data_IF_533859080574
#
_entry.id   IF_533859080574
#
_cell.length_a   1.000
_cell.length_b   1.000
_cell.length_c   1.000
_cell.angle_alpha   90.00
_cell.angle_beta   90.00
_cell.angle_gamma   90.00
#
_symmetry.space_group_name_H-M   'P 1'
#
loop_
_entity.id
_entity.type
_entity.pdbx_description
1 polymer ?
#
# COMPACT_ATOMS: atom_id res chain seq x y z
N UNK A 1 40.03 -13.85 -23.53
CA UNK A 1 38.66 -14.60 -22.50
C UNK A 1 39.45 -14.71 -21.27
N UNK A 2 39.41 -13.51 -20.18
CA UNK A 2 40.00 -13.40 -19.04
C UNK A 2 38.68 -14.19 -17.82
N UNK A 3 38.80 -14.80 -17.10
CA UNK A 3 38.19 -15.40 -16.48
C UNK A 3 37.19 -14.46 -15.33
N UNK A 4 36.16 -14.28 -14.98
CA UNK A 4 35.70 -13.51 -14.13
C UNK A 4 35.83 -14.45 -12.96
N UNK A 5 36.56 -13.51 -12.29
CA UNK A 5 37.24 -13.81 -10.82
C UNK A 5 35.71 -14.14 -10.17
N UNK A 6 36.00 -15.37 -9.66
CA UNK A 6 34.53 -15.30 -8.93
C UNK A 6 35.06 -14.58 -7.37
N UNK A 7 34.19 -13.80 -7.38
CA UNK A 7 34.56 -12.85 -5.52
C UNK A 7 33.96 -13.85 -5.33
N UNK A 8 34.67 -14.60 -3.84
CA UNK A 8 33.89 -15.14 -3.10
C UNK A 8 33.52 -14.38 -1.98
N UNK A 9 32.37 -14.05 -1.56
CA UNK A 9 31.52 -13.42 -0.80
C UNK A 9 32.50 -14.06 0.80
N UNK A 10 32.76 -13.18 1.51
CA UNK A 10 33.01 -13.78 2.90
C UNK A 10 31.77 -14.47 3.86
N UNK A 11 32.47 -15.38 4.08
CA UNK A 11 30.68 -16.74 4.96
C UNK A 11 31.94 -16.46 6.58
N UNK A 12 30.69 -16.87 7.47
CA UNK A 12 31.33 -17.11 8.90
C UNK A 12 30.15 -18.38 9.38
N UNK A 13 30.95 -19.42 10.11
CA UNK A 13 30.25 -20.44 10.37
C UNK A 13 29.64 -20.34 11.59
N UNK A 14 27.87 -21.12 11.59
CA UNK A 14 27.29 -20.77 12.43
C UNK A 14 26.37 -22.25 12.69
N UNK A 15 26.71 -22.67 13.57
CA UNK A 15 26.48 -24.22 14.25
C UNK A 15 26.93 -25.02 12.83
N UNK A 16 25.50 -25.45 11.61
CA UNK A 16 26.29 -26.27 10.96
C UNK A 16 25.81 -25.33 9.61
N UNK A 17 25.66 -24.57 9.48
CA UNK A 17 25.26 -23.39 8.31
C UNK A 17 26.36 -22.54 8.01
N UNK A 18 26.66 -21.93 6.61
CA UNK A 18 27.63 -21.42 6.52
C UNK A 18 27.25 -20.11 5.41
N UNK A 19 27.33 -19.05 6.36
CA UNK A 19 26.28 -17.83 6.41
C UNK A 19 27.15 -16.89 5.67
N UNK A 20 26.68 -16.25 4.94
CA UNK A 20 27.19 -14.53 4.04
C UNK A 20 27.33 -13.83 5.34
N UNK A 21 28.67 -12.97 5.87
CA UNK A 21 29.23 -12.36 6.70
C UNK A 21 28.43 -10.98 6.93
N UNK A 22 27.85 -10.55 5.65
CA UNK A 22 27.34 -9.14 5.77
C UNK A 22 25.85 -9.23 6.48
N UNK A 23 25.09 -10.08 6.02
CA UNK A 23 24.07 -10.57 6.15
C UNK A 23 24.03 -11.07 7.72
N UNK A 24 24.88 -12.08 8.09
CA UNK A 24 24.82 -12.46 9.54
C UNK A 24 25.26 -11.10 10.65
N UNK A 25 26.02 -10.38 10.13
CA UNK A 25 26.64 -8.75 11.09
C UNK A 25 24.90 -8.06 11.40
N UNK A 26 24.43 -7.69 10.09
CA UNK A 26 22.77 -7.22 9.62
C UNK A 26 22.00 -7.72 10.85
N UNK A 27 21.78 -8.81 10.99
CA UNK A 27 20.71 -9.76 11.64
C UNK A 27 21.30 -9.80 13.10
N UNK A 28 22.36 -10.19 13.30
CA UNK A 28 22.95 -9.61 14.69
C UNK A 28 23.04 -8.31 15.37
N UNK A 29 23.09 -6.97 14.76
CA UNK A 29 23.58 -5.69 15.41
C UNK A 29 22.54 -5.14 14.95
N UNK A 30 21.20 -5.39 13.77
CA UNK A 30 20.22 -4.27 13.46
C UNK A 30 19.16 -4.91 13.47
N UNK A 31 18.67 -5.93 13.21
CA UNK A 31 17.52 -6.83 13.43
C UNK A 31 17.56 -7.25 14.61
N UNK A 32 17.85 -8.02 15.55
CA UNK A 32 17.95 -8.83 16.59
C UNK A 32 17.57 -7.59 17.82
N UNK A 33 18.57 -6.71 18.35
CA UNK A 33 18.29 -5.71 19.19
C UNK A 33 16.99 -5.04 19.34
N UNK A 34 16.32 -5.26 20.03
CA UNK A 34 15.55 -4.64 20.54
C UNK A 34 13.89 -5.37 20.67
N UNK A 35 14.38 -7.19 19.81
CA UNK A 35 13.17 -7.78 19.58
C UNK A 35 12.93 -8.67 20.78
N UNK A 36 13.22 -8.52 21.69
CA UNK A 36 13.43 -9.84 22.46
C UNK A 36 13.78 -11.07 22.13
N UNK A 37 14.86 -11.93 21.20
CA UNK A 37 14.95 -12.73 20.50
C UNK A 37 16.84 -12.92 20.83
N UNK A 38 17.86 -13.35 21.72
CA UNK A 38 18.86 -13.79 21.51
C UNK A 38 19.52 -13.99 20.76
N UNK A 39 20.63 -13.08 19.52
CA UNK A 39 21.84 -14.16 18.66
C UNK A 39 21.15 -15.31 18.89
N UNK A 40 21.95 -16.15 19.85
CA UNK A 40 22.30 -17.55 20.05
C UNK A 40 21.14 -18.15 19.64
N UNK A 41 19.66 -17.88 20.26
CA UNK A 41 18.49 -18.73 19.97
C UNK A 41 18.01 -18.79 18.58
N UNK A 42 18.45 -17.35 18.02
CA UNK A 42 18.02 -17.32 16.58
C UNK A 42 18.81 -17.87 16.12
N UNK A 43 19.66 -18.11 15.78
CA UNK A 43 20.69 -18.93 15.02
C UNK A 43 20.09 -20.61 15.40
N UNK A 44 20.20 -21.06 16.61
CA UNK A 44 20.02 -22.58 16.68
C UNK A 44 18.71 -22.72 16.56
N UNK A 45 17.83 -21.69 16.38
CA UNK A 45 16.68 -22.16 15.82
C UNK A 45 15.99 -22.14 14.42
N UNK A 46 16.92 -20.96 13.86
CA UNK A 46 17.08 -21.07 12.04
C UNK A 46 17.79 -22.34 11.97
N UNK A 47 19.12 -22.49 12.42
CA UNK A 47 19.63 -24.28 12.04
C UNK A 47 18.95 -25.17 12.03
N UNK A 48 18.38 -25.47 12.83
CA UNK A 48 17.28 -26.21 13.20
C UNK A 48 16.08 -26.38 11.70
N UNK A 49 15.41 -25.31 11.71
CA UNK A 49 14.44 -25.46 10.94
C UNK A 49 14.88 -25.76 9.62
N UNK A 50 16.32 -25.26 9.21
CA UNK A 50 16.94 -25.40 7.78
C UNK A 50 17.09 -26.63 7.41
N UNK A 51 17.37 -27.44 8.78
CA UNK A 51 17.74 -29.01 8.25
C UNK A 51 16.26 -29.51 8.26
N UNK A 52 15.54 -28.75 9.02
CA UNK A 52 14.26 -30.02 9.12
C UNK A 52 13.11 -29.61 7.79
N UNK A 53 13.12 -28.34 7.19
CA UNK A 53 12.40 -28.01 6.26
C UNK A 53 12.60 -27.90 5.01
N UNK A 54 14.45 -27.82 4.74
CA UNK A 54 15.01 -27.60 3.35
C UNK A 54 14.79 -29.30 2.90
N UNK A 55 14.78 -30.60 3.12
CA UNK A 55 14.46 -31.66 2.37
C UNK A 55 13.51 -31.41 2.11
N UNK A 56 12.38 -31.01 2.96
CA UNK A 56 10.90 -31.46 2.48
C UNK A 56 10.49 -30.46 1.36
N UNK A 57 11.25 -28.91 1.45
CA UNK A 57 11.05 -28.10 -0.45
C UNK A 57 11.51 -28.74 -1.64
N UNK A 58 12.93 -29.87 -0.70
CA UNK A 58 13.33 -29.93 -1.99
C UNK A 58 12.53 -31.27 -2.61
N UNK A 59 11.69 -32.17 -1.66
CA UNK A 59 10.90 -33.24 -2.04
C UNK A 59 9.67 -32.48 -2.74
N UNK A 60 9.36 -31.29 -1.99
CA UNK A 60 7.69 -30.57 -3.20
C UNK A 60 8.03 -30.06 -4.23
N UNK A 61 9.16 -29.65 -4.60
CA UNK A 61 9.76 -29.28 -6.13
C UNK A 61 10.18 -30.42 -7.26
N UNK A 62 10.35 -31.58 -6.30
CA UNK A 62 11.11 -33.00 -7.39
C UNK A 62 9.25 -33.32 -7.51
N UNK A 63 8.05 -33.05 -6.71
CA UNK A 63 6.78 -33.35 -6.95
C UNK A 63 6.40 -32.98 -8.10
N UNK A 64 6.88 -31.42 -8.25
CA UNK A 64 6.18 -30.19 -9.06
C UNK A 64 7.15 -30.66 -10.48
N UNK A 65 8.48 -31.36 -10.58
CA UNK A 65 8.81 -31.99 -12.05
C UNK A 65 8.13 -33.43 -12.33
N UNK A 66 8.13 -34.51 -11.08
CA UNK A 66 7.54 -35.14 -11.44
C UNK A 66 6.10 -34.95 -12.31
N UNK A 67 5.00 -34.16 -11.77
CA UNK A 67 3.97 -33.79 -11.98
C UNK A 67 3.72 -33.52 -13.13
N UNK A 68 5.01 -32.17 -14.02
CA UNK A 68 5.15 -31.74 -15.28
C UNK A 68 5.31 -32.76 -16.17
N UNK A 69 6.42 -33.72 -16.36
CA UNK A 69 6.69 -35.09 -16.30
C UNK A 69 5.75 -36.18 -17.19
N UNK A 70 4.09 -36.29 -15.98
CA UNK A 70 3.47 -37.35 -16.38
C UNK A 70 2.33 -36.43 -17.65
N UNK A 71 2.07 -35.14 -17.24
CA UNK A 71 1.38 -34.06 -18.32
C UNK A 71 2.07 -34.40 -19.95
N UNK A 72 3.48 -34.05 -19.59
CA UNK A 72 4.23 -33.79 -20.80
C UNK A 72 4.20 -35.35 -21.51
N UNK A 73 4.23 -36.64 -21.17
CA UNK A 73 4.15 -37.77 -21.47
C UNK A 73 2.88 -37.77 -21.87
N UNK A 74 1.97 -37.41 -20.99
CA UNK A 74 0.31 -37.41 -21.68
C UNK A 74 -0.10 -37.01 -22.91
N UNK A 75 0.64 -35.53 -22.73
CA UNK A 75 0.26 -34.56 -24.47
C UNK A 75 1.54 -35.21 -25.11
N UNK A 76 2.36 -35.57 -25.07
CA UNK A 76 3.08 -36.85 -26.26
C UNK A 76 2.48 -37.72 -26.45
N UNK A 77 1.64 -38.45 -26.04
CA UNK A 77 0.87 -39.41 -26.51
C UNK A 77 -0.53 -39.05 -26.91
N UNK A 78 -1.07 -38.09 -26.77
CA UNK A 78 -2.00 -37.67 -27.20
C UNK A 78 -2.29 -36.22 -28.02
N UNK A 79 -1.07 -36.21 -29.03
CA UNK A 79 -0.85 -34.56 -29.64
C UNK A 79 -2.04 -33.97 -30.55
N UNK A 80 -2.37 -32.51 -29.86
CA UNK A 80 -3.59 -31.69 -30.77
C UNK A 80 -4.58 -31.68 -29.49
N UNK A 81 -5.75 -30.87 -29.74
CA UNK A 81 -6.43 -30.73 -28.70
C UNK A 81 -6.84 -32.18 -28.04
N UNK A 82 -7.38 -31.79 -26.92
CA UNK A 82 -7.99 -33.17 -25.89
C UNK A 82 -9.38 -32.95 -26.06
N UNK A 83 -9.48 -34.17 -27.37
CA UNK A 83 -10.84 -34.75 -27.45
C UNK A 83 -11.63 -35.35 -26.32
N UNK A 84 -11.46 -35.44 -25.62
CA UNK A 84 -11.44 -36.71 -24.13
C UNK A 84 -11.38 -36.21 -22.98
N UNK A 85 -11.75 -34.78 -22.67
CA UNK A 85 -12.14 -34.51 -21.03
C UNK A 85 -12.19 -35.13 -20.00
N UNK A 86 -13.09 -35.64 -20.30
CA UNK A 86 -13.42 -36.71 -19.09
C UNK A 86 -12.11 -37.37 -18.73
N UNK A 87 -11.75 -38.29 -20.08
CA UNK A 87 -10.63 -38.87 -19.54
C UNK A 87 -9.70 -38.19 -19.24
N UNK A 88 -8.68 -37.15 -19.52
CA UNK A 88 -7.85 -35.68 -19.47
C UNK A 88 -8.15 -35.40 -17.47
N UNK A 89 -9.44 -34.88 -17.06
CA UNK A 89 -9.67 -34.99 -15.49
C UNK A 89 -9.34 -36.49 -15.15
N UNK A 90 -9.54 -37.39 -15.77
CA UNK A 90 -9.56 -38.76 -14.76
C UNK A 90 -7.91 -38.83 -14.53
N UNK A 91 -6.68 -38.98 -15.95
CA UNK A 91 -5.92 -38.57 -15.58
C UNK A 91 -5.28 -37.83 -14.61
N UNK A 92 -5.58 -36.37 -15.13
CA UNK A 92 -5.11 -35.59 -13.50
C UNK A 92 -5.23 -35.95 -12.63
N UNK A 93 -6.58 -36.57 -11.62
CA UNK A 93 -6.86 -37.20 -10.84
C UNK A 93 -6.04 -38.48 -10.05
N UNK A 94 -5.77 -39.11 -11.56
CA UNK A 94 -4.84 -40.34 -10.98
C UNK A 94 -3.91 -39.97 -10.40
N UNK A 95 -2.76 -38.43 -11.54
CA UNK A 95 -1.95 -38.75 -10.95
C UNK A 95 -1.60 -37.86 -9.91
N UNK A 96 -2.46 -37.43 -8.76
CA UNK A 96 -2.20 -36.55 -7.82
C UNK A 96 -2.71 -35.30 -8.07
N UNK A 97 -2.68 -34.88 -9.50
CA UNK A 97 -2.97 -33.12 -9.61
C UNK A 97 -3.92 -32.53 -9.08
N UNK A 98 -5.34 -33.41 -9.35
CA UNK A 98 -6.72 -32.59 -9.00
C UNK A 98 -7.02 -33.69 -7.82
N UNK A 99 -6.62 -33.08 -6.88
CA UNK A 99 -7.28 -33.28 -5.57
C UNK A 99 -8.90 -33.80 -5.24
N UNK A 100 -9.81 -34.21 -4.20
CA UNK A 100 -10.97 -34.24 -3.91
C UNK A 100 -11.17 -32.41 -2.68
N UNK A 101 -12.02 -32.01 -3.57
CA UNK A 101 -12.69 -30.64 -2.90
C UNK A 101 -13.02 -30.63 -1.55
N UNK A 102 -12.37 -30.28 -0.41
CA UNK A 102 -12.94 -30.28 0.61
C UNK A 102 -14.85 -29.48 0.74
N UNK A 103 -15.00 -30.55 0.80
CA UNK A 103 -16.91 -30.07 1.40
C UNK A 103 -17.06 -28.98 2.19
N UNK A 104 -16.74 -28.73 3.17
CA UNK A 104 -16.39 -27.55 3.95
C UNK A 104 -15.07 -26.61 4.49
N UNK A 105 -15.06 -25.59 4.19
CA UNK A 105 -13.72 -24.24 4.43
C UNK A 105 -14.50 -23.35 5.42
N UNK A 106 -13.48 -23.59 6.62
CA UNK A 106 -13.93 -21.74 7.44
C UNK A 106 -12.73 -21.64 7.62
N UNK A 107 -12.29 -20.04 7.03
CA UNK A 107 -11.17 -19.31 7.97
C UNK A 107 -11.46 -18.88 9.51
N UNK A 108 -10.71 -19.37 10.06
CA UNK A 108 -10.54 -19.18 11.48
C UNK A 108 -9.49 -17.54 11.81
N UNK A 109 -8.80 -17.63 10.74
CA UNK A 109 -7.70 -16.34 11.63
C UNK A 109 -8.42 -14.84 12.15
N UNK A 110 -8.00 -14.65 13.17
CA UNK A 110 -8.38 -13.93 14.51
C UNK A 110 -7.31 -12.81 13.82
N UNK A 111 -7.63 -11.44 15.03
CA UNK A 111 -6.69 -10.57 15.09
C UNK A 111 -6.02 -9.51 13.83
N UNK A 112 -6.88 -9.61 12.71
CA UNK A 112 -6.82 -9.16 11.60
C UNK A 112 -7.23 -7.41 11.40
N UNK A 113 -5.76 -7.02 11.17
CA UNK A 113 -6.50 -5.37 11.04
C UNK A 113 -7.98 -4.65 9.91
N UNK A 114 -7.84 -3.83 10.08
CA UNK A 114 -9.78 -3.23 9.56
C UNK A 114 -9.50 -2.92 8.10
N UNK A 115 -8.31 -2.86 7.49
CA UNK A 115 -8.06 -2.46 6.47
C UNK A 115 -7.87 -3.77 5.38
N UNK A 116 -8.20 -4.70 6.45
CA UNK A 116 -8.03 -6.26 5.49
C UNK A 116 -9.59 -6.76 6.24
N UNK A 117 -10.12 -6.94 7.50
CA UNK A 117 -11.18 -7.23 7.85
C UNK A 117 -12.14 -6.68 7.57
N UNK A 118 -12.31 -5.33 7.12
CA UNK A 118 -14.04 -4.86 7.29
C UNK A 118 -13.80 -3.68 6.20
N UNK A 119 -12.96 -3.63 5.42
CA UNK A 119 -12.77 -2.40 4.78
C UNK A 119 -12.30 -2.82 3.61
N UNK A 120 -12.89 -2.20 2.45
CA UNK A 120 -12.49 -2.57 0.62
C UNK A 120 -12.06 -1.31 0.23
N UNK A 121 -10.72 -1.34 -0.44
CA UNK A 121 -10.04 -0.31 -1.21
C UNK A 121 -9.00 -0.53 -1.98
N UNK A 122 -8.25 0.68 -2.50
CA UNK A 122 -6.87 0.00 -3.22
C UNK A 122 -5.77 -1.00 -2.33
N UNK A 123 -4.89 -1.64 -2.71
CA UNK A 123 -4.07 -1.98 -2.81
C UNK A 123 -2.78 -1.45 -3.45
N UNK A 124 -1.44 -1.34 -2.83
CA UNK A 124 -0.33 -1.38 -3.72
C UNK A 124 0.84 -2.25 -3.73
N UNK A 125 1.08 -2.47 -4.74
CA UNK A 125 2.54 -3.60 -5.00
C UNK A 125 4.01 -2.67 -5.17
N UNK A 126 4.85 -2.27 -4.33
CA UNK A 126 5.90 -1.84 -4.73
C UNK A 126 7.54 -2.62 -4.25
N UNK A 127 8.42 -2.31 -4.86
CA UNK A 127 9.86 -2.88 -4.89
C UNK A 127 10.33 -2.44 -3.67
N UNK A 128 10.64 -3.15 -2.34
CA UNK A 128 11.53 -2.83 -1.24
C UNK A 128 12.26 -2.69 -1.44
N UNK A 129 13.58 -2.46 -2.44
CA UNK A 129 14.97 -2.35 -2.82
C UNK A 129 15.12 -0.56 -3.17
N UNK A 130 13.55 -0.42 -3.72
CA UNK A 130 14.02 0.97 -3.79
C UNK A 130 13.14 2.00 -2.54
N UNK A 131 14.07 2.30 -1.88
CA UNK A 131 13.13 3.27 -0.46
C UNK A 131 12.16 3.98 -0.50
N UNK A 132 12.70 5.23 -2.33
CA UNK A 132 11.85 6.17 -2.25
C UNK A 132 10.62 5.42 -2.76
N UNK A 133 10.16 4.99 -3.52
CA UNK A 133 8.87 4.12 -3.51
C UNK A 133 8.53 3.52 -2.47
N UNK A 134 8.72 2.50 -1.58
CA UNK A 134 8.36 2.33 -0.46
C UNK A 134 8.31 3.50 0.81
N UNK A 135 8.37 4.19 0.90
CA UNK A 135 8.22 5.34 1.67
C UNK A 135 6.96 6.06 1.18
N UNK A 136 7.21 6.41 0.05
CA UNK A 136 5.76 7.06 -0.87
C UNK A 136 4.56 6.06 -0.71
N UNK A 137 4.43 4.64 -0.72
CA UNK A 137 3.66 3.63 -0.63
C UNK A 137 3.30 3.54 0.34
N UNK A 138 4.19 3.63 1.43
CA UNK A 138 3.59 3.49 3.02
C UNK A 138 2.97 4.73 3.24
N UNK A 139 3.33 6.39 2.80
CA UNK A 139 2.44 7.47 2.98
C UNK A 139 1.21 7.20 2.07
N UNK A 140 1.02 6.75 0.82
CA UNK A 140 -0.19 6.37 -0.15
C UNK A 140 -1.03 6.47 0.39
N UNK A 141 -1.56 6.25 1.51
CA UNK A 141 -2.97 6.23 2.78
C UNK A 141 -3.50 7.04 1.93
N UNK A 142 -3.32 8.37 2.68
CA UNK A 142 -3.84 9.97 1.97
C UNK A 142 -3.42 10.71 0.77
N UNK A 143 -4.18 10.49 -0.13
CA UNK A 143 -3.58 10.77 -1.17
C UNK A 143 -4.67 12.38 -2.08
N UNK A 144 -4.00 13.17 -2.23
CA UNK A 144 -4.50 14.30 -3.03
C UNK A 144 -5.03 14.16 -3.96
N UNK A 145 -6.65 14.43 -3.80
CA UNK A 145 -7.31 14.15 -5.11
C UNK A 145 -7.26 15.30 -6.25
N UNK A 146 -6.77 16.34 -5.94
CA UNK A 146 -6.67 17.21 -7.10
C UNK A 146 -4.93 17.36 -7.68
N UNK A 147 -3.97 16.70 -6.91
CA UNK A 147 -3.08 16.07 -7.73
C UNK A 147 -3.29 14.67 -8.55
N UNK A 148 -3.51 13.95 -8.24
CA UNK A 148 -4.49 13.26 -9.10
C UNK A 148 -5.08 13.22 -10.00
N UNK A 149 -5.88 14.20 -10.20
CA UNK A 149 -6.51 14.55 -11.11
C UNK A 149 -5.88 15.83 -12.24
N UNK A 150 -5.28 16.30 -11.76
CA UNK A 150 -4.37 17.78 -12.52
C UNK A 150 -3.46 16.80 -13.17
N UNK A 151 -2.61 16.04 -12.56
CA UNK A 151 -1.54 15.39 -12.77
C UNK A 151 -1.60 14.15 -14.01
N UNK A 152 -2.79 13.78 -14.24
CA UNK A 152 -3.01 12.63 -14.74
C UNK A 152 -3.74 13.06 -16.30
N UNK A 153 -4.32 11.72 -16.88
CA UNK A 153 -5.28 12.46 -18.58
C UNK A 153 -6.62 11.44 -18.46
N UNK A 154 -7.10 12.03 -16.61
CA UNK A 154 -8.27 12.11 -16.14
C UNK A 154 -9.36 12.88 -16.51
N UNK A 155 -8.69 13.90 -17.15
CA UNK A 155 -8.71 15.60 -17.29
C UNK A 155 -8.30 15.56 -18.78
N UNK A 156 -9.04 15.68 -19.70
CA UNK A 156 -8.82 16.31 -21.14
C UNK A 156 -8.29 17.38 -20.74
N UNK A 157 -7.02 17.36 -21.81
CA UNK A 157 -6.33 18.64 -22.06
C UNK A 157 -6.99 19.67 -23.22
N UNK A 158 -7.86 19.56 -23.65
CA UNK A 158 -8.56 20.15 -24.78
C UNK A 158 -9.18 21.62 -24.01
N UNK A 159 -9.57 22.50 -24.82
CA UNK A 159 -10.61 23.59 -24.45
C UNK A 159 -9.15 24.54 -23.82
N UNK A 160 -8.03 24.52 -23.84
CA UNK A 160 -7.33 25.20 -22.67
C UNK A 160 -6.50 24.81 -21.43
N UNK A 161 -7.09 23.36 -21.53
CA UNK A 161 -6.74 23.13 -20.08
C UNK A 161 -5.57 21.82 -20.03
N UNK A 162 -4.53 22.39 -20.44
CA UNK A 162 -2.85 21.58 -20.61
C UNK A 162 -2.53 21.50 -19.01
N UNK A 163 -2.00 20.54 -18.85
CA UNK A 163 -1.37 20.29 -17.41
C UNK A 163 0.11 21.03 -17.17
N UNK A 164 1.16 21.11 -18.42
CA UNK A 164 1.93 21.06 -18.30
C UNK A 164 2.66 22.96 -18.39
N UNK A 165 3.52 22.62 -17.69
CA UNK A 165 3.84 24.91 -17.14
C UNK A 165 3.76 24.38 -15.80
N UNK A 166 3.40 26.27 -15.69
CA UNK A 166 2.80 26.79 -14.68
C UNK A 166 1.55 26.03 -14.49
N UNK A 167 0.78 26.48 -13.18
CA UNK A 167 -0.24 26.05 -12.77
C UNK A 167 -1.00 26.93 -13.67
N UNK A 168 -2.61 26.13 -14.49
CA UNK A 168 -3.34 26.42 -15.42
C UNK A 168 -4.43 26.59 -14.83
N UNK A 169 -5.40 27.75 -14.05
CA UNK A 169 -6.74 27.80 -13.88
C UNK A 169 -7.54 27.35 -14.45
N UNK A 170 -7.76 26.70 -15.64
CA UNK A 170 -8.92 26.59 -16.48
C UNK A 170 -8.90 24.98 -16.58
N UNK A 171 -7.49 24.56 -16.14
CA UNK A 171 -7.80 22.77 -15.65
C UNK A 171 -7.98 22.66 -14.09
N UNK A 172 -7.41 23.83 -13.16
CA UNK A 172 -7.75 23.81 -12.02
C UNK A 172 -9.60 24.09 -11.68
N UNK A 173 -10.47 24.74 -12.06
CA UNK A 173 -11.61 24.85 -12.52
C UNK A 173 -12.22 23.09 -12.71
N UNK A 174 -11.87 22.39 -13.31
CA UNK A 174 -12.31 21.16 -14.38
C UNK A 174 -11.94 20.16 -12.84
N UNK A 175 -10.45 20.39 -12.22
CA UNK A 175 -10.03 19.63 -11.29
C UNK A 175 -11.55 19.73 -9.90
N UNK A 176 -11.54 20.85 -9.65
CA UNK A 176 -12.29 21.74 -8.62
C UNK A 176 -13.61 21.26 -8.74
N UNK A 177 -14.26 21.32 -9.76
CA UNK A 177 -16.01 20.61 -10.13
C UNK A 177 -15.87 19.25 -10.37
N UNK A 178 -14.63 18.64 -10.55
CA UNK A 178 -14.77 17.25 -10.57
C UNK A 178 -15.02 16.58 -9.15
N UNK A 179 -14.05 17.24 -7.83
CA UNK A 179 -14.07 16.85 -6.73
C UNK A 179 -15.47 17.28 -5.91
N UNK A 180 -15.95 18.62 -6.56
CA UNK A 180 -17.09 18.71 -5.94
C UNK A 180 -18.23 17.48 -5.98
N UNK A 181 -18.70 17.48 -7.82
CA UNK A 181 -19.19 16.01 -7.64
C UNK A 181 -18.60 14.79 -7.22
N UNK A 182 -17.47 14.51 -6.89
CA UNK A 182 -17.28 13.66 -6.08
C UNK A 182 -17.86 14.13 -4.61
N UNK A 183 -18.03 14.97 -3.70
CA UNK A 183 -18.60 15.10 -2.83
C UNK A 183 -20.03 14.94 -2.78
N UNK A 184 -20.62 15.78 -4.03
CA UNK A 184 -21.91 15.19 -3.74
C UNK A 184 -22.50 13.84 -4.09
N UNK A 185 -21.60 12.77 -4.52
CA UNK A 185 -21.92 11.31 -4.45
C UNK A 185 -21.86 10.68 -3.22
N UNK A 186 -20.62 11.43 -2.69
CA UNK A 186 -19.77 9.77 -1.88
C UNK A 186 -21.13 11.16 -0.10
N UNK A 187 -20.88 12.43 -0.07
CA UNK A 187 -21.55 12.76 1.00
C UNK A 187 -22.25 13.87 0.88
N UNK A 188 -23.42 13.63 -0.22
CA UNK A 188 -24.76 14.68 -0.98
C UNK A 188 -25.36 15.68 0.34
N UNK A 189 -25.16 16.58 0.26
CA UNK A 189 -26.19 18.14 1.13
C UNK A 189 -27.32 17.22 1.22
N UNK A 190 -28.25 17.70 2.39
CA UNK A 190 -29.81 17.87 1.67
C UNK A 190 -30.45 18.16 0.97
N UNK A 191 -30.02 19.49 0.81
CA UNK A 191 -30.22 20.55 -0.45
C UNK A 191 -28.93 21.28 -0.81
N UNK A 192 -29.23 21.15 -2.04
CA UNK A 192 -28.16 22.49 -2.97
C UNK A 192 -26.85 20.89 -3.16
N UNK A 193 -26.05 21.52 -3.39
CA UNK A 193 -24.27 20.88 -4.00
C UNK A 193 -23.48 21.82 -3.11
N UNK A 194 -22.09 20.60 -3.26
CA UNK A 194 -21.42 21.00 -2.98
C UNK A 194 -20.48 21.95 -3.88
N UNK A 195 -20.57 21.72 -5.40
CA UNK A 195 -20.27 23.14 -6.16
C UNK A 195 -20.97 24.36 -5.64
N UNK A 196 -21.91 24.85 -5.35
CA UNK A 196 -22.17 26.25 -4.59
C UNK A 196 -21.36 25.98 -3.29
N UNK A 197 -20.72 25.64 -2.70
CA UNK A 197 -20.44 25.84 -1.62
C UNK A 197 -19.50 27.33 -1.60
N UNK A 198 -19.48 27.69 -0.11
CA UNK A 198 -19.13 29.15 0.06
C UNK A 198 -18.63 29.25 1.55
N UNK A 199 -18.68 28.07 2.64
CA UNK A 199 -18.42 27.98 3.79
C UNK A 199 -18.69 26.91 4.64
N UNK A 200 -17.54 26.33 5.24
CA UNK A 200 -18.04 25.17 6.35
C UNK A 200 -17.89 25.50 7.48
N UNK A 201 -18.89 24.83 8.68
CA UNK A 201 -18.92 25.27 10.01
C UNK A 201 -18.82 23.84 10.81
N UNK A 202 -18.35 24.16 11.40
CA UNK A 202 -19.62 22.90 12.71
C UNK A 202 -19.79 23.94 13.57
N UNK A 203 -21.48 23.58 14.12
CA UNK A 203 -22.09 24.04 14.86
C UNK A 203 -22.60 22.91 15.83
N UNK A 204 -22.99 22.82 17.09
CA UNK A 204 -23.97 21.31 17.59
C UNK A 204 -23.64 20.23 17.40
N UNK A 205 -22.04 19.94 16.87
CA UNK A 205 -21.78 18.49 16.47
C UNK A 205 -21.98 17.82 15.14
N UNK A 206 -22.68 18.96 14.29
CA UNK A 206 -23.20 18.73 13.07
C UNK A 206 -22.17 19.59 11.76
N UNK A 207 -22.24 18.79 11.00
CA UNK A 207 -21.14 19.88 9.36
C UNK A 207 -22.34 20.88 8.80
N UNK A 208 -22.46 22.35 9.07
CA UNK A 208 -23.22 23.15 8.55
C UNK A 208 -22.14 23.69 7.13
N UNK A 209 -22.83 23.89 5.93
CA UNK A 209 -22.53 24.14 4.76
C UNK A 209 -22.97 25.38 4.31
N UNK A 210 -22.90 26.62 3.65
CA UNK A 210 -23.40 28.00 3.41
C UNK A 210 -23.07 27.67 2.06
N UNK A 211 -24.48 28.04 1.20
CA UNK A 211 -24.08 27.91 -0.22
C UNK A 211 -24.31 29.54 -0.36
N UNK A 212 -23.83 29.37 -2.45
CA UNK A 212 -24.28 30.62 -2.58
C UNK A 212 -25.39 31.01 -2.58
N UNK A 213 -25.66 32.27 -2.32
CA UNK A 213 -27.10 32.98 -1.68
C UNK A 213 -27.69 32.86 -0.27
N UNK A 214 -26.56 32.44 0.24
CA UNK A 214 -26.79 32.49 2.07
C UNK A 214 -27.37 31.68 2.84
N UNK A 215 -28.18 30.61 1.85
CA UNK A 215 -28.69 29.12 2.34
C UNK A 215 -27.67 28.34 3.27
N UNK A 216 -28.12 27.78 4.40
CA UNK A 216 -27.40 27.34 4.85
C UNK A 216 -27.82 25.89 4.84
N UNK A 217 -27.27 24.67 4.72
CA UNK A 217 -27.91 23.08 4.84
C UNK A 217 -26.77 22.58 5.51
N UNK A 218 -27.01 20.57 5.98
CA UNK A 218 -26.23 19.82 6.30
C UNK A 218 -25.97 19.17 5.16
N UNK A 219 -24.98 17.94 5.70
CA UNK A 219 -25.29 16.28 4.84
C UNK A 219 -26.51 15.89 4.97
N UNK A 220 -26.63 14.96 3.83
CA UNK A 220 -28.22 14.12 3.85
C UNK A 220 -28.26 13.45 5.31
N UNK A 221 -26.90 12.65 5.11
CA UNK A 221 -26.94 11.74 6.05
C UNK A 221 -25.85 12.81 7.28
N UNK A 222 -25.97 13.24 8.17
CA UNK A 222 -25.38 13.25 9.26
C UNK A 222 -24.78 12.76 10.06
N UNK A 223 -24.35 11.26 9.78
CA UNK A 223 -23.30 10.28 10.58
C UNK A 223 -22.53 9.97 9.57
N UNK A 224 -22.40 10.99 8.16
CA UNK A 224 -21.17 10.99 7.21
C UNK A 224 -19.97 12.18 7.99
N UNK A 225 -20.47 13.31 8.49
CA UNK A 225 -19.15 13.51 9.33
C UNK A 225 -18.66 12.88 10.56
N UNK A 226 -17.45 13.30 10.65
CA UNK A 226 -15.99 11.88 11.56
C UNK A 226 -15.48 13.38 12.48
N UNK A 227 -15.37 14.08 11.99
CA UNK A 227 -14.90 15.36 12.48
C UNK A 227 -13.75 16.72 11.61
N UNK A 228 -13.10 17.46 12.25
CA UNK A 228 -12.53 18.55 11.62
C UNK A 228 -11.19 18.52 12.40
N UNK A 229 -10.20 20.01 11.77
CA UNK A 229 -9.48 19.89 12.28
C UNK A 229 -9.57 21.77 12.53
N UNK A 230 -8.90 22.29 13.13
CA UNK A 230 -8.84 23.92 13.49
C UNK A 230 -10.05 23.80 14.33
N UNK A 231 -10.92 25.39 14.02
CA UNK A 231 -11.99 26.24 14.68
C UNK A 231 -13.16 25.69 14.18
N UNK A 232 -13.81 25.26 15.26
CA UNK A 232 -15.00 24.88 14.54
C UNK A 232 -16.24 25.42 13.45
N UNK A 233 -15.87 27.33 13.83
CA UNK A 233 -16.58 28.07 13.18
C UNK A 233 -16.12 28.58 11.20
N UNK A 234 -14.52 27.74 11.70
CA UNK A 234 -13.64 27.88 10.14
C UNK A 234 -13.04 27.25 10.18
N UNK A 235 -13.09 25.51 10.04
CA UNK A 235 -12.13 24.24 10.47
C UNK A 235 -11.13 24.81 9.03
N UNK A 236 -10.12 24.02 9.10
CA UNK A 236 -8.79 23.85 8.46
C UNK A 236 -9.29 22.38 7.90
N UNK A 237 -9.49 21.56 8.49
CA UNK A 237 -10.38 20.17 7.20
C UNK A 237 -11.57 19.84 7.96
N UNK A 238 -12.27 19.18 7.47
CA UNK A 238 -14.02 18.68 7.42
C UNK A 238 -13.41 16.76 7.05
N UNK A 239 -13.23 16.15 7.84
CA UNK A 239 -13.55 14.55 7.18
C UNK A 239 -14.40 14.30 7.25
N UNK A 240 -15.16 13.62 6.07
CA UNK A 240 -16.15 12.49 5.78
C UNK A 240 -16.21 11.48 6.03
N UNK A 241 -17.48 10.41 5.69
CA UNK A 241 -16.62 8.87 5.50
C UNK A 241 -17.84 8.46 4.93
N UNK A 242 -17.49 7.83 3.25
CA UNK A 242 -18.54 6.85 2.98
C UNK A 242 -18.07 5.61 2.52
N UNK A 243 -18.66 4.94 2.68
CA UNK A 243 -18.75 3.21 2.30
C UNK A 243 -17.28 2.75 3.04
N UNK A 244 -16.87 3.28 4.28
CA UNK A 244 -15.61 3.07 5.60
C UNK A 244 -14.33 3.45 5.20
N UNK A 245 -14.62 4.50 3.80
CA UNK A 245 -13.72 5.34 3.37
C UNK A 245 -13.56 6.68 3.30
N UNK A 246 -12.11 7.38 3.86
CA UNK A 246 -12.58 8.80 4.19
C UNK A 246 -12.16 9.65 3.24
N UNK A 247 -13.04 11.04 3.23
CA UNK A 247 -12.69 12.10 2.41
C UNK A 247 -12.31 13.16 3.77
N UNK A 248 -10.64 14.18 3.32
CA UNK A 248 -10.58 15.59 3.71
C UNK A 248 -10.70 16.23 2.80
N UNK A 249 -12.02 17.16 3.30
CA UNK A 249 -11.74 18.23 2.56
C UNK A 249 -10.78 19.29 3.24
N UNK A 250 -10.02 19.62 2.62
CA UNK A 250 -8.95 20.70 3.13
C UNK A 250 -9.30 22.68 2.65
N UNK A 251 -9.32 23.31 4.02
CA UNK A 251 -9.80 24.72 3.59
C UNK A 251 -8.31 25.07 4.13
N UNK A 252 -7.88 26.30 2.96
CA UNK A 252 -6.96 27.22 3.58
C UNK A 252 -7.47 28.33 1.83
N UNK A 253 -7.54 29.08 2.72
CA UNK A 253 -7.73 30.94 1.30
C UNK A 253 -6.42 30.95 1.48
N UNK A 254 -5.56 30.88 2.13
CA UNK A 254 -3.80 31.36 1.88
C UNK A 254 -3.14 30.93 0.72
N UNK A 255 -3.95 29.65 0.55
CA UNK A 255 -3.20 29.15 -0.75
C UNK A 255 -3.14 29.64 -2.25
N UNK A 256 -2.79 29.39 -3.34
CA UNK A 256 -3.35 30.00 -4.18
C UNK A 256 -4.88 29.07 -4.81
N UNK A 257 -4.79 27.83 -4.76
CA UNK A 257 -6.17 27.14 -5.05
C UNK A 257 -6.73 27.73 -4.10
N UNK A 258 -7.00 27.55 -2.66
CA UNK A 258 -8.20 28.06 -2.26
C UNK A 258 -8.59 29.46 -2.00
N UNK A 259 -7.68 30.25 -2.27
CA UNK A 259 -8.11 31.66 -2.59
C UNK A 259 -9.20 31.78 -3.94
N UNK A 260 -8.93 30.65 -5.13
CA UNK A 260 -9.98 30.87 -6.49
C UNK A 260 -10.70 29.78 -6.14
N UNK A 261 -11.15 29.48 -4.90
CA UNK A 261 -12.14 28.32 -4.49
C UNK A 261 -13.44 29.29 -3.54
N UNK A 262 -14.60 29.41 -3.83
CA UNK A 262 -15.87 30.01 -3.17
C UNK A 262 -16.02 29.79 -1.32
N UNK A 263 -15.15 28.23 -0.90
CA UNK A 263 -15.32 28.17 0.03
C UNK A 263 -13.66 28.11 1.03
N UNK A 264 -12.52 28.23 0.07
CA UNK A 264 -11.76 28.42 1.10
C UNK A 264 -11.23 27.15 0.64
N UNK A 265 -11.45 25.80 -0.39
CA UNK A 265 -11.10 24.26 -0.19
C UNK A 265 -10.10 24.64 -1.46
N UNK A 266 -9.03 23.80 -0.38
CA UNK A 266 -7.11 24.21 -1.29
C UNK A 266 -7.45 22.32 -1.60
N UNK A 267 -7.92 21.44 -1.22
CA UNK A 267 -8.18 19.99 -1.87
C UNK A 267 -8.88 19.35 -1.17
N UNK A 268 -8.78 18.26 -1.76
CA UNK A 268 -9.92 16.67 -0.95
C UNK A 268 -9.21 15.65 -0.84
N UNK A 269 -8.56 15.16 -0.13
CA UNK A 269 -7.55 14.22 0.63
C UNK A 269 -8.35 12.64 0.74
N UNK A 270 -8.11 11.58 -0.02
CA UNK A 270 -8.77 10.63 -0.20
C UNK A 270 -7.82 9.50 0.74
N UNK A 271 -8.69 9.00 1.65
CA UNK A 271 -8.10 7.42 2.16
C UNK A 271 -8.27 6.89 0.71
N UNK A 272 -7.11 6.00 0.41
CA UNK A 272 -6.72 5.06 -0.86
C UNK A 272 -5.99 4.13 -0.46
N UNK A 273 -4.84 4.06 -0.48
CA UNK A 273 -4.04 3.13 -0.30
C UNK A 273 -4.01 2.38 0.95
N UNK A 274 -5.05 1.31 1.41
CA UNK A 274 -5.52 1.04 2.53
C UNK A 274 -4.33 -0.03 3.40
N UNK A 275 -3.41 -0.72 1.75
CA UNK A 275 -2.87 -1.64 2.10
C UNK A 275 -1.80 -1.53 0.60
N UNK A 276 -0.26 -1.94 1.54
CA UNK A 276 0.67 -1.84 0.59
C UNK A 276 2.13 -3.47 0.60
N UNK A 277 1.86 -3.95 -0.27
CA UNK A 277 2.58 -5.10 -0.51
C UNK A 277 4.07 -4.64 -0.82
N UNK A 278 4.93 -4.25 0.30
CA UNK A 278 6.11 -4.43 -0.11
C UNK A 278 6.84 -5.58 -0.53
N UNK A 279 7.66 -5.79 -1.76
CA UNK A 279 7.94 -6.95 -2.61
C UNK A 279 8.97 -7.08 -2.62
N UNK A 280 9.92 -8.51 -2.67
CA UNK A 280 10.89 -9.23 -2.10
C UNK A 280 10.96 -10.18 -3.07
N UNK A 281 10.16 -10.30 -4.02
CA UNK A 281 9.75 -11.01 -5.59
C UNK A 281 10.20 -10.58 -6.58
N UNK A 282 8.66 -10.96 -7.53
CA UNK A 282 8.91 -10.15 -9.35
C UNK A 282 9.01 -8.98 -9.61
N UNK A 283 9.24 -7.89 -8.71
CA UNK A 283 9.72 -6.33 -8.66
C UNK A 283 10.61 -6.19 -8.45
N UNK A 284 12.11 -7.37 -7.96
CA UNK A 284 13.14 -7.08 -7.28
C UNK A 284 14.05 -7.49 -8.39
N UNK A 285 15.89 -7.24 -8.52
CA UNK A 285 16.40 -8.11 -8.73
C UNK A 285 17.63 -8.11 -7.39
N UNK A 286 17.50 -9.39 -6.74
CA UNK A 286 17.87 -9.60 -5.49
C UNK A 286 18.75 -11.20 -5.65
N UNK A 287 20.03 -11.05 -5.75
CA UNK A 287 20.50 -12.52 -6.62
C UNK A 287 21.20 -12.76 -5.24
N UNK A 288 22.26 -12.00 -4.32
CA UNK A 288 23.24 -12.64 -3.63
C UNK A 288 22.83 -12.06 -1.98
N UNK A 289 23.84 -12.06 -0.69
CA UNK A 289 23.34 -11.79 0.30
C UNK A 289 23.71 -10.51 0.52
N UNK A 290 24.70 -9.43 -0.22
CA UNK A 290 24.42 -7.81 -0.28
C UNK A 290 23.14 -7.37 -0.75
N UNK A 291 22.41 -7.71 -1.96
CA UNK A 291 20.60 -7.57 -2.32
C UNK A 291 20.13 -7.98 -1.15
N UNK A 292 19.83 -8.80 -0.45
CA UNK A 292 19.17 -9.40 0.49
C UNK A 292 19.52 -8.36 1.84
N UNK A 293 20.18 -7.71 2.51
CA UNK A 293 20.60 -6.90 2.65
C UNK A 293 20.25 -5.45 3.04
N UNK A 294 20.26 -5.29 1.20
CA UNK A 294 19.68 -4.11 1.60
C UNK A 294 18.26 -4.32 1.68
N UNK A 295 17.68 -4.93 1.00
CA UNK A 295 16.15 -5.33 0.34
C UNK A 295 16.04 -5.56 2.44
N UNK A 296 16.33 -6.27 3.38
CA UNK A 296 15.73 -6.15 4.76
C UNK A 296 16.10 -5.03 5.35
N UNK A 297 16.83 -4.32 4.91
CA UNK A 297 17.12 -3.23 5.54
C UNK A 297 16.51 -1.90 5.41
N UNK A 298 15.66 -1.84 4.11
CA UNK A 298 14.73 -1.05 3.65
C UNK A 298 13.20 -1.51 4.40
N UNK A 299 12.91 -3.09 4.99
CA UNK A 299 12.00 -3.57 5.35
C UNK A 299 12.06 -3.41 7.25
N UNK A 300 13.45 -3.26 7.42
CA UNK A 300 14.05 -2.85 9.07
C UNK A 300 13.30 -1.34 9.12
N UNK A 301 13.74 -0.64 8.59
CA UNK A 301 13.67 0.76 8.55
C UNK A 301 12.10 1.36 8.62
N UNK A 302 11.07 0.52 7.69
CA UNK A 302 9.96 0.35 8.08
C UNK A 302 9.57 0.24 9.27
N UNK A 303 9.63 -1.02 9.69
CA UNK A 303 9.22 -1.17 10.58
C UNK A 303 9.92 -0.78 12.28
N UNK A 304 10.86 -0.09 11.80
CA UNK A 304 11.17 0.83 13.48
C UNK A 304 10.58 2.23 12.99
N UNK A 305 10.20 2.71 12.04
CA UNK A 305 9.59 3.97 11.09
C UNK A 305 10.62 4.90 11.18
N UNK A 306 11.85 4.52 10.90
CA UNK A 306 13.02 5.51 10.92
C UNK A 306 13.31 5.57 9.25
N UNK A 307 12.72 4.57 7.95
CA UNK A 307 13.00 4.58 7.25
C UNK A 307 12.68 6.31 6.72
N UNK A 308 13.71 7.15 5.96
CA UNK A 308 13.88 8.18 5.43
C UNK A 308 14.51 8.24 3.53
N UNK A 309 14.01 9.45 2.83
CA UNK A 309 14.71 9.18 1.94
C UNK A 309 14.97 11.00 1.69
N UNK A 310 16.44 11.38 0.89
CA UNK A 310 16.32 12.76 0.69
C UNK A 310 15.93 12.81 -0.87
N UNK A 311 15.04 13.99 -0.68
CA UNK A 311 14.36 14.36 -1.87
C UNK A 311 15.26 15.51 -2.92
N UNK A 312 15.49 16.03 -4.06
CA UNK A 312 15.96 17.54 -4.60
C UNK A 312 15.28 17.66 -5.44
N UNK A 313 14.45 18.85 -5.23
CA UNK A 313 13.55 19.23 -5.97
C UNK A 313 13.95 20.50 -6.70
N UNK A 314 14.40 20.92 -7.92
CA UNK A 314 15.02 22.32 -7.86
C UNK A 314 16.72 22.22 -7.09
N UNK A 315 16.31 23.54 -6.88
CA UNK A 315 17.66 24.08 -5.51
C UNK A 315 17.37 23.09 -3.91
N UNK A 316 15.97 23.27 -3.89
CA UNK A 316 15.81 22.59 -2.65
C UNK A 316 15.98 21.20 -2.61
N UNK A 317 16.55 20.56 -1.11
CA UNK A 317 17.21 19.35 -0.50
C UNK A 317 16.06 19.24 0.53
N UNK A 318 15.03 18.48 0.76
CA UNK A 318 14.55 17.74 1.76
C UNK A 318 14.27 16.42 2.80
N UNK A 319 14.37 15.90 3.79
CA UNK A 319 14.40 14.38 3.79
C UNK A 319 12.97 14.36 4.20
N UNK A 320 12.35 13.38 3.40
CA UNK A 320 11.06 12.94 3.96
C UNK A 320 11.23 11.60 4.83
N UNK A 321 10.21 11.50 5.48
CA UNK A 321 9.92 10.04 6.63
C UNK A 321 8.26 9.76 6.53
N UNK A 322 8.49 8.85 7.31
CA UNK A 322 6.86 8.23 7.70
C UNK A 322 5.92 9.49 8.10
N UNK A 323 4.76 8.93 7.35
CA UNK A 323 3.68 10.05 8.25
C UNK A 323 3.41 9.61 8.77
N UNK A 324 3.32 10.55 10.30
CA UNK A 324 2.32 9.79 11.56
C UNK A 324 0.66 9.98 11.18
N UNK A 325 0.08 9.45 12.12
CA UNK A 325 -1.62 9.35 12.13
C UNK A 325 -1.80 10.51 12.25
N UNK A 326 -3.30 10.88 12.04
CA UNK A 326 -3.79 12.08 11.41
C UNK A 326 -4.72 12.09 12.86
N UNK A 327 -4.89 12.73 12.82
CA UNK A 327 -5.95 13.43 14.33
C UNK A 327 -6.78 14.69 14.18
N UNK A 328 -8.02 14.40 14.53
CA UNK A 328 -9.32 15.54 14.39
C UNK A 328 -9.43 14.96 15.65
N UNK A 329 -10.89 16.42 15.83
CA UNK A 329 -11.88 16.74 16.52
C UNK A 329 -13.08 16.34 16.54
N UNK A 330 -13.78 15.33 16.81
CA UNK A 330 -15.22 14.74 16.61
C UNK A 330 -16.11 15.36 16.85
N UNK A 331 -17.63 14.75 16.27
CA UNK A 331 -18.67 15.23 16.19
C UNK A 331 -19.26 15.67 18.11
N UNK A 332 -18.60 15.54 18.89
CA UNK A 332 -18.84 15.63 20.38
C UNK A 332 -17.77 15.80 20.59
N UNK A 333 -17.00 16.60 20.69
CA UNK A 333 -15.51 16.95 21.08
C UNK A 333 -14.18 16.44 21.70
N UNK A 334 -14.44 14.51 21.06
CA UNK A 334 -13.57 14.13 21.11
C UNK A 334 -12.52 13.44 20.38
N UNK A 335 -11.38 12.82 20.96
CA UNK A 335 -10.13 12.75 19.69
C UNK A 335 -10.53 11.78 18.73
N UNK A 336 -10.51 12.16 17.68
CA UNK A 336 -10.46 10.77 16.37
C UNK A 336 -9.40 10.71 15.56
N UNK A 337 -8.60 9.44 15.75
CA UNK A 337 -7.55 9.24 15.47
C UNK A 337 -7.25 8.32 14.23
N UNK A 338 -6.92 8.80 13.05
CA UNK A 338 -6.81 7.38 12.08
C UNK A 338 -5.61 7.30 11.76
N UNK A 339 -4.92 6.25 11.00
CA UNK A 339 -3.94 5.63 10.12
C UNK A 339 -3.41 6.77 9.42
N UNK A 340 -2.06 7.25 9.81
CA UNK A 340 -1.50 7.95 8.90
C UNK A 340 -1.04 7.19 7.34
N UNK A 341 -0.53 5.62 7.66
CA UNK A 341 0.35 5.10 6.68
C UNK A 341 -0.66 3.84 6.54
N UNK A 342 0.01 3.47 5.04
CA UNK A 342 -0.91 2.22 4.57
C UNK A 342 -0.04 0.49 5.50
N UNK A 343 -1.11 0.41 5.79
CA UNK A 343 -0.97 -1.30 6.29
C UNK A 343 -0.13 -2.20 5.34
N UNK A 344 1.41 -2.45 6.15
CA UNK A 344 2.07 -3.55 5.25
C UNK A 344 2.37 -4.41 4.95
N UNK A 345 1.79 -5.33 4.44
CA UNK A 345 3.10 -6.68 3.79
C UNK A 345 3.72 -6.86 3.36
N UNK A 346 4.75 -7.75 3.31
CA UNK A 346 5.80 -7.95 3.04
C UNK A 346 5.67 -9.52 2.25
N UNK A 347 5.97 -9.06 1.22
CA UNK A 347 5.62 -10.00 -0.14
C UNK A 347 7.02 -10.93 -0.22
N UNK A 348 7.49 -12.35 0.32
CA UNK A 348 8.48 -13.00 0.24
C UNK A 348 8.32 -13.95 -1.02
N UNK A 349 9.64 -14.23 -1.40
CA UNK A 349 9.73 -15.41 -2.69
C UNK A 349 9.46 -16.42 -2.57
N UNK A 350 8.80 -16.94 -3.56
CA UNK A 350 8.41 -18.69 -3.04
C UNK A 350 9.58 -19.72 -2.80
N UNK A 351 8.72 -20.77 -3.00
CA UNK A 351 9.82 -21.96 -2.90
C UNK A 351 10.49 -22.41 -3.68
N UNK A 352 10.62 -21.81 -4.78
CA UNK A 352 11.69 -22.25 -5.95
C UNK A 352 13.25 -22.08 -6.06
N UNK A 353 13.03 -20.54 -5.37
CA UNK A 353 14.99 -20.20 -5.52
C UNK A 353 15.52 -21.02 -4.39
N UNK A 354 16.68 -21.16 -4.32
CA UNK A 354 17.52 -21.11 -3.24
C UNK A 354 18.85 -19.75 -3.86
N UNK A 355 19.36 -19.41 -2.64
CA UNK A 355 20.29 -18.00 -2.67
C UNK A 355 21.54 -18.52 -1.89
N UNK A 356 22.80 -18.57 -2.47
CA UNK A 356 24.00 -18.47 -1.63
C UNK A 356 24.32 -17.83 -0.23
N UNK A 357 23.03 -16.60 0.18
CA UNK A 357 23.79 -15.73 1.30
C UNK A 357 23.81 -16.54 2.19
#
# INVERSE_FOLDING_TARGET
MTAAAAFSTPRTTVLSLSVDAALKSFIDEKVLPGTGVSVKNFWLGFDALVRDLAPKNAALLAERERLQAELDAWHRAHPGPIKKMAAYRAFLTQIGYLVPVPANVKVTTKNVDAELALQAGPQLVVPITNARYALNAANARWGSLYDALYGTDVLSEENGAHKRGPYNPVRGAKVIEYARHVLDRCAPLKKGSHVNSTGYRVEGGALLVTLQGGAVTGLAKASQFVGHQGKAAAPSAVLLVHHGLHLDIRVDSSTPIGQSDAAGVSDVVLESALSTILDLEDSVAVVDGADKVQAYGNWLGILKGTLTETITKGESTFTRGLNADRVYVGPKGDKVKLHGRSLLFVRNVGHLMTNPA
#
